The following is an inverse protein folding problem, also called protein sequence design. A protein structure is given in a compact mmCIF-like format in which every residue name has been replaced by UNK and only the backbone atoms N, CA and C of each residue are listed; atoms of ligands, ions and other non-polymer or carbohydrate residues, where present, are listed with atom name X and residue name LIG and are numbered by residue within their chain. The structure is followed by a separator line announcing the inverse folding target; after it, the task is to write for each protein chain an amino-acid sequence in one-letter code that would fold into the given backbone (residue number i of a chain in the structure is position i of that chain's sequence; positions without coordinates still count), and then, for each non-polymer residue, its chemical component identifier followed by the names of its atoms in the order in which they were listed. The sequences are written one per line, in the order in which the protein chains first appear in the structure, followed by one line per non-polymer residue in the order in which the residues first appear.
data_IF_333436327539
#
_entry.id   IF_333436327539
#
_cell.length_a   1.000
_cell.length_b   1.000
_cell.length_c   1.000
_cell.angle_alpha   90.00
_cell.angle_beta   90.00
_cell.angle_gamma   90.00
#
_symmetry.space_group_name_H-M   'P 1'
#
loop_
_entity.id
_entity.type
_entity.pdbx_description
1 polymer ?
#
# COMPACT_ATOMS: atom_id res chain seq x y z
N UNK A 1 -21.18 -0.19 11.17
CA UNK A 1 -19.97 -0.17 10.29
C UNK A 1 -20.47 -0.02 8.70
N UNK A 2 -20.78 -1.45 8.56
CA UNK A 2 -21.43 -1.71 7.07
C UNK A 2 -22.11 -0.52 6.32
N UNK A 3 -22.70 0.08 6.90
CA UNK A 3 -24.15 1.11 6.53
C UNK A 3 -23.78 2.52 6.89
N UNK A 4 -22.75 2.68 7.51
CA UNK A 4 -22.54 4.42 7.99
C UNK A 4 -22.27 5.07 6.49
N UNK A 5 -23.14 6.11 6.35
CA UNK A 5 -23.79 6.60 4.90
C UNK A 5 -22.23 7.70 4.33
N UNK A 6 -21.09 7.60 5.00
CA UNK A 6 -19.95 8.05 4.59
C UNK A 6 -18.91 7.34 4.58
N UNK A 7 -18.76 5.87 5.51
CA UNK A 7 -17.70 5.69 5.70
C UNK A 7 -16.92 4.49 4.44
N UNK A 8 -17.80 3.92 3.19
CA UNK A 8 -17.31 3.12 2.40
C UNK A 8 -16.57 2.12 2.82
N UNK A 9 -16.37 1.70 3.97
CA UNK A 9 -15.58 0.41 4.40
C UNK A 9 -15.73 -0.99 3.57
N UNK A 10 -16.52 -1.47 2.62
CA UNK A 10 -16.71 -2.30 2.14
C UNK A 10 -15.60 -2.27 0.69
N UNK A 11 -15.57 -0.88 -0.01
CA UNK A 11 -14.74 -0.75 -1.20
C UNK A 11 -13.49 -0.54 -0.61
N UNK A 12 -13.04 0.25 0.61
CA UNK A 12 -11.50 -0.09 1.24
C UNK A 12 -11.02 -1.23 1.51
N UNK A 13 -11.96 -2.51 2.17
CA UNK A 13 -11.21 -3.32 2.49
C UNK A 13 -10.87 -4.37 1.23
N UNK A 14 -12.05 -4.40 0.26
CA UNK A 14 -11.53 -5.06 -0.99
C UNK A 14 -10.90 -4.34 -1.79
N UNK A 15 -10.30 -3.26 -1.47
CA UNK A 15 -9.34 -2.78 -2.18
C UNK A 15 -7.72 -3.33 -1.80
N UNK A 16 -8.19 -2.46 -0.42
CA UNK A 16 -6.66 -3.42 0.53
C UNK A 16 -6.33 -5.17 0.17
N UNK A 17 -7.75 -5.54 0.11
CA UNK A 17 -7.41 -7.24 0.01
C UNK A 17 -6.57 -7.32 -1.59
N UNK A 18 -6.97 -6.82 -2.57
CA UNK A 18 -6.44 -6.81 -3.96
C UNK A 18 -5.28 -6.22 -3.85
N UNK A 19 -4.69 -5.06 -3.73
CA UNK A 19 -3.46 -4.33 -3.53
C UNK A 19 -2.46 -5.38 -2.98
N UNK A 20 -2.62 -5.62 -1.38
CA UNK A 20 -1.96 -6.21 -0.36
C UNK A 20 -1.36 -7.94 -1.42
N UNK A 21 -2.54 -8.63 -2.00
CA UNK A 21 -2.27 -9.69 -3.37
C UNK A 21 -1.43 -9.59 -3.88
N UNK A 22 -1.41 -8.41 -4.46
CA UNK A 22 -0.59 -8.02 -5.64
C UNK A 22 0.89 -7.78 -5.15
N UNK A 23 1.13 -6.71 -4.28
CA UNK A 23 2.15 -6.65 -3.92
C UNK A 23 3.14 -8.14 -3.46
N UNK A 24 2.61 -8.78 -1.97
CA UNK A 24 3.44 -9.90 -2.05
C UNK A 24 3.47 -10.73 -2.84
N UNK A 25 2.48 -11.13 -3.46
CA UNK A 25 2.89 -12.28 -4.57
C UNK A 25 3.76 -11.73 -5.64
N UNK A 26 3.91 -10.25 -6.03
CA UNK A 26 4.85 -9.64 -7.10
C UNK A 26 6.47 -10.01 -6.19
N UNK A 27 6.53 -9.45 -4.81
CA UNK A 27 7.89 -9.83 -4.09
C UNK A 27 8.17 -11.51 -3.89
N UNK A 28 6.83 -12.51 -3.78
CA UNK A 28 7.54 -13.55 -4.00
C UNK A 28 8.05 -14.12 -4.73
N UNK A 29 7.53 -13.82 -6.71
CA UNK A 29 7.61 -14.38 -7.65
C UNK A 29 8.74 -13.71 -7.69
N UNK A 30 9.41 -12.27 -7.57
CA UNK A 30 10.77 -11.64 -8.05
C UNK A 30 11.85 -12.27 -7.49
N UNK A 31 11.34 -12.65 -6.33
CA UNK A 31 12.63 -13.45 -5.33
C UNK A 31 13.00 -15.27 -6.16
N UNK A 32 11.55 -16.06 -7.00
CA UNK A 32 11.57 -17.20 -6.99
C UNK A 32 12.35 -16.60 -9.04
N UNK A 33 12.56 -15.22 -9.34
CA UNK A 33 12.53 -15.28 -10.04
C UNK A 33 14.40 -14.85 -10.06
N UNK A 34 14.43 -14.47 -9.81
CA UNK A 34 16.27 -14.13 -8.73
C UNK A 34 17.11 -15.61 -8.52
N UNK A 35 16.07 -16.18 -7.44
CA UNK A 35 16.74 -17.73 -7.40
C UNK A 35 16.77 -19.00 -8.25
N UNK A 36 15.61 -18.59 -9.05
CA UNK A 36 15.26 -19.67 -9.91
C UNK A 36 15.60 -19.66 -11.21
N UNK A 37 15.51 -18.76 -12.25
CA UNK A 37 15.81 -18.46 -13.55
C UNK A 37 17.22 -17.70 -13.78
N UNK A 38 17.74 -16.65 -12.69
CA UNK A 38 18.59 -16.19 -12.64
C UNK A 38 20.04 -17.15 -12.21
N UNK A 39 19.47 -18.28 -11.05
CA UNK A 39 20.21 -19.03 -10.50
C UNK A 39 21.03 -18.31 -9.12
N UNK A 40 20.94 -16.76 -9.06
CA UNK A 40 21.66 -15.66 -8.19
C UNK A 40 21.43 -16.54 -6.59
N UNK A 41 22.69 -16.25 -5.70
CA UNK A 41 22.55 -16.75 -4.56
C UNK A 41 21.70 -15.84 -3.77
N UNK A 42 21.27 -16.28 -2.55
CA UNK A 42 20.20 -15.24 -1.66
C UNK A 42 20.81 -14.09 -1.35
N UNK A 43 22.07 -14.14 -1.37
CA UNK A 43 22.62 -13.00 -0.68
C UNK A 43 22.80 -11.99 -2.06
N UNK A 44 23.11 -12.37 -3.10
CA UNK A 44 22.97 -11.38 -4.31
C UNK A 44 21.75 -10.95 -4.67
N UNK A 45 20.43 -11.87 -4.36
CA UNK A 45 19.16 -11.62 -4.48
C UNK A 45 18.70 -10.53 -3.16
N UNK A 46 19.46 -10.43 -2.08
CA UNK A 46 18.58 -9.30 -0.96
C UNK A 46 19.59 -7.89 -1.68
N UNK A 47 20.52 -7.74 -2.52
CA UNK A 47 21.44 -7.24 -2.41
C UNK A 47 20.72 -6.04 -3.98
N UNK A 48 19.81 -7.21 -4.66
CA UNK A 48 19.07 -6.36 -6.00
C UNK A 48 17.34 -6.12 -5.04
N UNK A 49 17.15 -6.30 -3.87
CA UNK A 49 16.28 -6.25 -3.02
C UNK A 49 16.25 -4.69 -2.62
N UNK A 50 17.66 -3.64 -2.63
CA UNK A 50 17.72 -3.22 -1.67
C UNK A 50 17.14 -1.44 -2.08
N UNK A 51 16.81 -1.82 -3.65
CA UNK A 51 16.07 -0.28 -4.66
C UNK A 51 14.38 -0.46 -3.98
N UNK A 52 14.40 -1.36 -3.69
CA UNK A 52 12.92 -2.07 -3.43
C UNK A 52 12.70 -1.40 -1.87
N UNK A 53 13.49 -1.22 -0.68
CA UNK A 53 13.59 -0.85 0.47
C UNK A 53 13.47 0.30 0.64
N UNK A 54 14.61 1.22 -0.49
CA UNK A 54 14.82 2.52 -0.17
C UNK A 54 13.64 3.23 -0.44
N UNK A 55 12.88 2.27 -1.85
CA UNK A 55 11.77 2.68 -2.55
C UNK A 55 10.44 2.72 -1.80
N UNK A 56 10.12 2.03 -0.46
CA UNK A 56 9.48 1.78 0.17
C UNK A 56 9.79 2.82 1.52
N UNK A 57 10.67 2.99 1.85
CA UNK A 57 11.10 3.71 2.97
C UNK A 57 10.49 5.34 2.18
N UNK A 58 11.12 5.79 1.16
CA UNK A 58 10.43 6.85 0.50
C UNK A 58 8.87 7.05 0.53
N UNK A 59 8.36 6.16 -0.67
CA UNK A 59 6.67 6.26 -0.37
C UNK A 59 5.81 6.38 1.42
N UNK A 60 6.39 5.51 1.90
CA UNK A 60 5.99 6.00 3.07
C UNK A 60 6.32 7.42 3.70
N UNK A 61 7.61 8.25 3.99
CA UNK A 61 7.64 9.17 4.20
C UNK A 61 7.11 10.19 3.40
N UNK A 62 7.05 10.66 1.72
CA UNK A 62 5.88 10.96 1.16
C UNK A 62 4.70 11.50 1.81
N UNK A 63 4.19 9.56 1.60
CA UNK A 63 3.01 9.32 2.20
C UNK A 63 2.41 10.66 3.89
N UNK A 64 3.42 9.80 4.19
CA UNK A 64 3.36 10.70 5.67
C UNK A 64 2.93 12.17 5.74
N UNK A 65 3.91 12.78 4.75
CA UNK A 65 4.16 14.30 4.96
C UNK A 65 2.73 14.56 3.79
N UNK A 66 2.36 14.35 2.85
CA UNK A 66 1.26 14.32 1.83
C UNK A 66 0.02 14.18 2.86
N UNK A 67 -0.28 13.29 3.69
CA UNK A 67 -1.31 12.96 3.93
C UNK A 67 -1.91 14.38 4.99
N UNK A 68 -1.22 15.07 5.01
CA UNK A 68 -1.56 16.61 5.82
C UNK A 68 -2.46 17.57 4.70
N UNK A 69 -1.64 17.48 3.17
CA UNK A 69 -2.09 18.64 2.40
C UNK A 69 -2.95 18.01 1.60
N UNK A 70 -2.86 17.16 0.94
CA UNK A 70 -3.57 16.41 0.13
C UNK A 70 -4.72 15.33 0.34
N UNK A 71 -5.63 15.32 -0.53
CA UNK A 71 -6.81 13.89 -0.33
C UNK A 71 -6.06 12.93 0.02
N UNK A 72 -6.46 12.10 0.53
CA UNK A 72 -6.22 10.44 1.00
C UNK A 72 -6.23 9.64 -0.50
N UNK A 73 -7.56 9.90 -1.08
CA UNK A 73 -7.87 9.07 -2.38
C UNK A 73 -7.17 9.61 -3.70
N UNK A 74 -6.45 10.18 -3.83
CA UNK A 74 -5.79 10.84 -4.94
C UNK A 74 -4.22 10.22 -4.33
N UNK A 75 -4.05 10.33 -2.97
CA UNK A 75 -2.63 9.34 -2.86
C UNK A 75 -2.34 7.88 -3.20
N UNK A 76 -3.85 7.48 -2.97
CA UNK A 76 -4.00 5.80 -3.17
C UNK A 76 -4.40 5.85 -4.76
N UNK A 77 -4.96 6.50 -5.90
CA UNK A 77 -4.72 6.68 -7.08
C UNK A 77 -3.63 6.47 -7.78
N UNK A 78 -2.73 7.42 -7.27
CA UNK A 78 -1.16 7.59 -7.80
C UNK A 78 -0.90 6.29 -7.39
N UNK A 79 -0.52 5.66 -5.64
CA UNK A 79 0.22 4.81 -5.72
C UNK A 79 -0.31 3.43 -6.27
N UNK A 80 -1.52 3.25 -6.64
CA UNK A 80 -1.70 2.08 -7.37
C UNK A 80 -1.26 2.24 -8.97
N UNK A 81 -1.43 3.28 -9.83
CA UNK A 81 -0.71 3.04 -10.92
C UNK A 81 0.14 2.37 -10.97
N UNK A 82 1.74 2.77 -9.45
CA UNK A 82 2.06 2.01 -9.33
C UNK A 82 2.34 0.29 -9.47
N UNK A 83 1.03 0.59 -8.63
CA UNK A 83 1.28 -0.99 -8.58
C UNK A 83 0.63 -1.73 -9.38
N UNK A 84 0.05 -1.20 -10.32
CA UNK A 84 -0.09 -1.66 -11.42
C UNK A 84 0.54 -2.24 -12.81
N UNK A 85 1.55 -1.05 -12.86
CA UNK A 85 2.42 -0.67 -13.51
C UNK A 85 3.96 -2.11 -13.42
N UNK A 86 3.93 -2.15 -12.23
CA UNK A 86 4.78 -3.03 -11.63
C UNK A 86 4.96 -4.82 -12.45
N UNK A 87 3.47 -5.32 -12.26
CA UNK A 87 2.98 -6.43 -13.03
C UNK A 87 3.10 -6.73 -14.50
N UNK A 88 2.57 -5.38 -14.53
CA UNK A 88 2.47 -5.13 -16.31
C UNK A 88 3.99 -5.26 -16.42
N UNK A 89 5.06 -4.66 -16.30
CA UNK A 89 6.68 -4.71 -16.67
C UNK A 89 7.51 -6.11 -16.53
N UNK A 90 6.29 -6.87 -15.78
CA UNK A 90 7.15 -8.24 -15.16
C UNK A 90 6.50 -9.09 -15.36
N UNK A 91 5.24 -8.92 -16.43
CA UNK A 91 4.53 -9.93 -16.94
C UNK A 91 5.14 -9.86 -18.39
N UNK A 92 5.70 -8.74 -18.59
CA UNK A 92 6.31 -8.59 -20.34
C UNK A 92 8.19 -8.98 -20.37
N UNK A 93 8.42 -9.68 -18.90
CA UNK A 93 10.18 -9.31 -18.81
C UNK A 93 10.51 -10.26 -19.67
N UNK A 94 11.27 -10.06 -20.76
CA UNK A 94 12.66 -10.77 -21.44
C UNK A 94 13.42 -10.65 -20.43
N UNK A 95 14.32 -12.59 -20.64
CA UNK A 95 15.04 -13.32 -19.68
C UNK A 95 16.20 -12.47 -20.30
N UNK A 96 16.49 -11.98 -21.37
CA UNK A 96 17.44 -11.30 -21.87
C UNK A 96 17.97 -9.53 -21.81
N UNK A 97 16.74 -9.44 -21.23
CA UNK A 97 16.65 -8.13 -20.84
C UNK A 97 17.48 -7.28 -19.96
N UNK A 98 17.91 -6.22 -20.30
CA UNK A 98 18.68 -5.54 -18.94
C UNK A 98 18.33 -5.54 -17.63
N UNK A 99 18.50 -5.95 -16.45
CA UNK A 99 17.86 -5.58 -14.99
C UNK A 99 17.64 -4.36 -14.58
N UNK A 100 18.67 -3.27 -15.15
CA UNK A 100 18.08 -1.46 -14.70
C UNK A 100 16.87 -1.55 -15.49
N UNK A 101 16.84 -1.62 -16.89
CA UNK A 101 15.54 -1.01 -17.53
C UNK A 101 14.76 -2.03 -17.21
N UNK A 102 14.36 -3.32 -16.38
CA UNK A 102 12.52 -3.40 -16.23
C UNK A 102 12.58 -3.87 -14.68
N UNK A 103 13.62 -4.66 -13.96
CA UNK A 103 13.48 -5.21 -13.27
C UNK A 103 13.75 -4.21 -11.78
N UNK A 104 14.71 -2.99 -11.85
CA UNK A 104 14.87 -1.82 -11.41
C UNK A 104 13.40 -1.11 -11.10
N UNK A 105 12.86 -0.93 -12.43
CA UNK A 105 11.17 -0.62 -12.52
C UNK A 105 10.15 -0.98 -11.67
N UNK A 106 10.00 -2.23 -11.76
CA UNK A 106 9.37 -3.15 -10.96
C UNK A 106 9.56 -3.27 -9.48
N UNK A 107 10.37 -2.82 -8.75
CA UNK A 107 11.15 -2.59 -7.27
C UNK A 107 10.76 -1.78 -7.07
N UNK A 108 10.85 -0.20 -7.65
CA UNK A 108 10.10 0.58 -7.86
C UNK A 108 8.68 0.92 -7.07
N UNK A 109 8.07 0.51 -8.55
CA UNK A 109 6.61 0.54 -8.74
C UNK A 109 5.71 -0.35 -7.70
N UNK A 110 6.52 -1.68 -7.53
CA UNK A 110 5.61 -2.57 -6.71
C UNK A 110 5.32 -2.16 -4.84
N UNK A 111 5.43 -1.09 -4.83
CA UNK A 111 5.85 -0.06 -3.40
C UNK A 111 4.91 1.06 -3.61
N UNK A 112 4.45 1.46 -4.33
CA UNK A 112 2.99 1.81 -4.44
C UNK A 112 1.90 1.65 -3.73
N UNK A 113 1.40 0.11 -3.31
CA UNK A 113 0.52 -0.32 -2.79
C UNK A 113 0.86 0.01 -1.31
N UNK A 114 1.77 0.62 -1.02
CA UNK A 114 2.43 0.88 1.08
C UNK A 114 1.44 2.09 1.02
N UNK A 115 1.04 3.30 0.61
CA UNK A 115 0.16 4.49 0.20
C UNK A 115 -1.01 4.27 1.12
N UNK A 116 -1.57 2.79 0.85
CA UNK A 116 -2.84 2.57 1.26
C UNK A 116 -2.81 2.37 2.71
N UNK A 117 -2.21 1.68 3.45
CA UNK A 117 -1.98 1.85 4.93
C UNK A 117 -1.96 2.83 5.85
N UNK A 118 -1.75 3.81 5.57
CA UNK A 118 -1.39 4.91 6.47
C UNK A 118 -2.53 5.44 6.21
N UNK A 119 -2.77 5.62 4.88
CA UNK A 119 -4.16 6.73 4.43
C UNK A 119 -5.32 5.77 4.67
N UNK A 120 -5.15 4.55 4.65
CA UNK A 120 -6.33 3.46 4.88
C UNK A 120 -6.38 3.48 6.63
N UNK A 121 -5.54 4.21 7.92
CA UNK A 121 -5.77 3.81 8.97
C UNK A 121 -6.09 5.14 9.52
N UNK A 122 -5.66 6.27 8.92
CA UNK A 122 -5.88 7.75 9.22
C UNK A 122 -7.71 7.74 8.37
N UNK A 123 -8.34 7.14 7.53
CA UNK A 123 -9.76 7.09 7.27
C UNK A 123 -10.04 6.26 8.12
N UNK A 124 -10.23 5.34 8.51
CA UNK A 124 -11.21 4.34 9.71
C UNK A 124 -10.84 5.15 11.27
N UNK A 125 -9.51 5.78 11.27
CA UNK A 125 -9.55 6.34 12.81
C UNK A 125 -10.50 7.85 12.43
N UNK A 126 -10.43 8.70 11.29
CA UNK A 126 -11.28 9.53 11.25
C UNK A 126 -12.91 9.28 10.96
N UNK A 127 -13.27 7.90 10.55
CA UNK A 127 -14.41 7.92 10.05
C UNK A 127 -15.51 7.15 11.63
N UNK A 128 -14.82 6.62 12.45
CA UNK A 128 -14.95 5.65 13.07
C UNK A 128 -14.46 6.29 14.88
N UNK A 129 -15.42 6.27 15.69
CA UNK A 129 -15.23 6.72 17.13
C UNK A 129 -14.55 5.79 17.88
N UNK A 130 -14.21 5.98 19.08
CA UNK A 130 -12.70 5.42 19.89
C UNK A 130 -13.41 3.73 19.96
N UNK A 131 -14.41 3.58 20.53
CA UNK A 131 -14.99 2.78 20.48
C UNK A 131 -15.39 1.63 19.74
N UNK A 132 -15.37 1.77 18.32
CA UNK A 132 -15.34 1.06 17.00
C UNK A 132 -14.13 1.28 16.06
N UNK A 133 -12.84 2.16 16.70
CA UNK A 133 -11.99 2.06 15.65
C UNK A 133 -10.88 0.80 15.69
N UNK A 134 -10.76 0.35 17.11
CA UNK A 134 -10.12 -0.74 17.37
C UNK A 134 -10.61 -2.05 16.46
N UNK A 135 -11.61 -2.20 16.19
CA UNK A 135 -12.63 -3.15 15.99
C UNK A 135 -12.57 -2.88 14.25
N UNK A 136 -12.59 -1.39 13.89
CA UNK A 136 -12.76 -1.54 11.98
C UNK A 136 -10.71 -1.70 12.01
N UNK A 137 -9.71 -1.24 12.57
CA UNK A 137 -8.64 -1.22 12.27
C UNK A 137 -8.05 -2.88 12.54
N UNK A 138 -8.96 -3.98 13.53
CA UNK A 138 -8.49 -5.31 12.95
C UNK A 138 -9.27 -6.19 12.31
N UNK A 139 -10.64 -5.24 11.50
CA UNK A 139 -10.90 -6.20 10.25
C UNK A 139 -10.53 -5.63 8.87
N UNK A 140 -9.22 -4.56 9.05
CA UNK A 140 -8.61 -3.88 7.95
C UNK A 140 -7.36 -4.99 7.82
N UNK A 141 -6.56 -5.25 9.30
CA UNK A 141 -5.36 -5.66 9.42
C UNK A 141 -5.60 -7.39 9.01
N UNK A 142 -7.16 -7.85 9.35
CA UNK A 142 -7.43 -9.29 8.72
C UNK A 142 -7.41 -9.30 7.04
N UNK A 143 -8.55 -8.57 6.73
CA UNK A 143 -8.00 -8.36 4.87
C UNK A 143 -7.19 -8.34 4.67
N UNK A 144 -6.24 -7.41 5.30
CA UNK A 144 -4.32 -7.54 4.55
C UNK A 144 -4.29 -9.03 4.75
N UNK A 145 -3.98 -9.97 5.77
CA UNK A 145 -3.53 -10.71 5.64
C UNK A 145 -4.22 -11.79 5.02
N UNK A 146 -5.71 -12.01 4.87
CA UNK A 146 -6.43 -13.10 3.79
C UNK A 146 -5.97 -12.79 2.35
N UNK A 147 -5.84 -11.32 1.83
CA UNK A 147 -5.45 -11.10 1.13
C UNK A 147 -3.88 -11.51 0.42
N UNK A 148 -2.85 -11.55 1.21
CA UNK A 148 -1.68 -11.93 0.89
C UNK A 148 -1.73 -13.41 0.81
N UNK A 149 -2.37 -13.97 1.86
CA UNK A 149 -2.44 -15.38 1.75
C UNK A 149 -3.20 -16.37 0.53
N UNK A 150 -4.51 -15.53 0.30
CA UNK A 150 -5.37 -16.39 -0.63
C UNK A 150 -4.51 -15.93 -2.03
N UNK A 151 -4.08 -14.55 -2.07
CA UNK A 151 -4.02 -13.88 -3.08
C UNK A 151 -2.09 -15.17 -3.57
N UNK A 152 -0.87 -15.33 -3.05
CA UNK A 152 -0.34 -16.03 -2.77
C UNK A 152 -0.47 -17.46 -3.14
N UNK A 153 -1.52 -17.78 -2.88
CA UNK A 153 -1.81 -19.14 -2.78
C UNK A 153 -3.03 -19.76 -4.61
N UNK A 154 -3.64 -18.67 -4.85
CA UNK A 154 -3.95 -18.86 -6.14
C UNK A 154 -3.35 -18.43 -6.77
N UNK A 155 -2.27 -17.29 -6.75
CA UNK A 155 -1.27 -17.19 -7.74
C UNK A 155 -0.05 -18.19 -7.87
N UNK A 156 0.14 -18.87 -6.93
CA UNK A 156 0.91 -19.94 -6.91
C UNK A 156 0.53 -21.27 -7.75
N UNK A 157 -0.67 -21.52 -7.49
CA UNK A 157 -1.37 -22.34 -7.95
C UNK A 157 -1.36 -22.41 -9.63
N UNK A 158 -1.93 -21.28 -9.71
CA UNK A 158 -2.07 -20.93 -11.66
C UNK A 158 -0.26 -21.05 -12.25
N UNK A 159 0.37 -20.20 -11.41
CA UNK A 159 1.88 -20.62 -12.12
C UNK A 159 2.43 -22.14 -12.52
N UNK A 160 2.34 -22.48 -11.36
CA UNK A 160 2.59 -24.21 -11.54
C UNK A 160 1.49 -24.81 -12.55
N UNK A 161 0.32 -24.56 -12.10
CA UNK A 161 -0.40 -25.67 -13.18
C UNK A 161 0.35 -24.99 -14.55
N UNK A 162 0.28 -24.11 -15.02
CA UNK A 162 0.55 -23.55 -16.33
C UNK A 162 2.24 -23.94 -16.69
N UNK A 163 3.32 -24.29 -15.53
CA UNK A 163 4.38 -24.62 -15.73
C UNK A 163 4.66 -26.50 -16.24
N UNK A 164 3.67 -26.66 -15.30
CA UNK A 164 3.26 -28.42 -15.39
C UNK A 164 3.39 -28.58 -17.04
N UNK A 165 1.93 -28.32 -17.50
CA UNK A 165 1.26 -27.98 -18.22
C UNK A 165 2.24 -27.44 -19.46
N UNK A 166 3.35 -26.52 -19.99
CA UNK A 166 4.38 -26.34 -20.38
C UNK A 166 5.52 -27.77 -20.27
N UNK A 167 5.77 -28.16 -19.47
CA UNK A 167 6.63 -29.11 -19.48
C UNK A 167 5.78 -30.29 -19.99
N UNK A 168 4.46 -30.72 -19.55
CA UNK A 168 4.43 -32.11 -20.11
C UNK A 168 4.20 -31.92 -21.60
N UNK A 169 4.16 -30.61 -22.28
CA UNK A 169 3.88 -30.69 -23.72
C UNK A 169 5.53 -30.26 -24.63
N UNK A 170 6.24 -30.32 -23.44
CA UNK A 170 8.08 -30.57 -23.68
C UNK A 170 8.53 -31.16 -23.11
N UNK A 171 8.76 -32.52 -23.94
CA UNK A 171 9.03 -33.88 -22.71
C UNK A 171 10.74 -33.68 -22.86
N UNK A 172 11.44 -33.22 -23.85
CA UNK A 172 12.57 -32.65 -23.91
C UNK A 172 13.28 -31.79 -23.04
N UNK A 173 12.41 -30.58 -22.08
CA UNK A 173 13.21 -29.97 -21.59
C UNK A 173 12.60 -30.30 -20.03
N UNK A 174 13.39 -30.49 -18.79
CA UNK A 174 13.68 -30.74 -17.52
C UNK A 174 12.43 -30.16 -16.98
N UNK A 175 11.77 -30.27 -16.15
CA UNK A 175 10.82 -29.66 -15.28
C UNK A 175 11.21 -28.35 -14.60
N UNK A 176 12.08 -28.23 -14.18
CA UNK A 176 13.05 -26.97 -13.41
C UNK A 176 13.87 -26.24 -14.11
N UNK A 177 13.93 -26.36 -15.65
CA UNK A 177 14.29 -25.93 -16.48
C UNK A 177 14.39 -23.97 -16.64
N UNK A 178 14.73 -23.44 -16.33
CA UNK A 178 14.25 -21.75 -16.40
C UNK A 178 13.13 -21.58 -17.77
N UNK A 179 13.52 -22.33 -18.43
CA UNK A 179 12.52 -21.87 -19.89
C UNK A 179 10.65 -22.32 -19.24
N UNK A 180 10.66 -23.23 -18.52
CA UNK A 180 9.10 -24.25 -17.84
C UNK A 180 8.70 -22.89 -16.78
N UNK A 181 9.68 -22.42 -15.79
CA UNK A 181 9.59 -21.71 -14.83
C UNK A 181 9.07 -20.43 -15.35
N UNK A 182 9.77 -19.28 -16.49
CA UNK A 182 9.28 -18.61 -16.35
C UNK A 182 7.95 -18.38 -17.64
N UNK A 183 7.16 -19.43 -18.32
CA UNK A 183 6.27 -19.45 -18.54
C UNK A 183 5.18 -19.32 -17.19
N UNK A 184 5.48 -19.94 -16.39
CA UNK A 184 4.62 -19.71 -14.65
C UNK A 184 4.63 -18.71 -14.60
N UNK A 185 6.04 -17.70 -14.63
CA UNK A 185 6.28 -16.54 -13.40
C UNK A 185 5.62 -15.65 -14.36
N UNK A 186 5.47 -15.62 -15.97
CA UNK A 186 4.99 -14.35 -16.78
C UNK A 186 3.32 -14.76 -16.46
N UNK A 187 2.60 -15.80 -16.32
CA UNK A 187 1.33 -16.07 -15.80
C UNK A 187 1.24 -15.66 -14.71
N UNK A 188 1.65 -16.04 -13.33
CA UNK A 188 1.47 -14.76 -12.14
C UNK A 188 1.65 -13.37 -12.71
N UNK A 189 2.50 -13.18 -12.76
CA UNK A 189 2.48 -11.43 -13.56
C UNK A 189 1.15 -10.98 -14.12
N UNK A 190 0.49 -11.61 -14.99
CA UNK A 190 -0.66 -10.96 -15.57
C UNK A 190 -1.64 -11.58 -14.63
N UNK A 191 -1.63 -12.24 -13.55
CA UNK A 191 -2.75 -12.63 -12.36
C UNK A 191 -2.58 -11.68 -11.19
N UNK A 192 -1.68 -11.06 -11.48
CA UNK A 192 -1.24 -10.26 -10.41
C UNK A 192 -1.25 -8.44 -10.93
N UNK A 193 -1.33 -8.46 -12.27
CA UNK A 193 -1.86 -7.21 -13.34
C UNK A 193 -3.40 -7.18 -13.09
N UNK A 194 -4.00 -8.33 -13.20
CA UNK A 194 -5.36 -8.39 -13.08
C UNK A 194 -6.34 -7.86 -11.45
N UNK A 195 -5.24 -8.54 -10.59
CA UNK A 195 -5.91 -8.14 -9.27
C UNK A 195 -5.12 -6.87 -8.92
N UNK A 196 -4.15 -6.03 -9.54
CA UNK A 196 -4.13 -4.64 -9.44
C UNK A 196 -4.99 -3.63 -10.00
N UNK A 197 -5.48 -3.77 -11.28
CA UNK A 197 -6.55 -3.50 -11.84
C UNK A 197 -7.57 -3.96 -11.15
N UNK A 198 -7.90 -4.56 -10.67
CA UNK A 198 -9.28 -4.93 -9.88
C UNK A 198 -9.39 -3.54 -8.19
N UNK A 199 -7.97 -3.88 -7.80
CA UNK A 199 -7.98 -2.83 -7.08
C UNK A 199 -7.72 -0.98 -7.44
N UNK A 200 -7.19 -0.90 -8.63
CA UNK A 200 -7.33 0.08 -9.05
C UNK A 200 -8.66 0.79 -9.74
N UNK A 201 -9.68 0.07 -10.47
CA UNK A 201 -11.17 0.18 -10.65
C UNK A 201 -12.04 0.54 -9.27
N UNK A 202 -11.67 -0.49 -8.39
CA UNK A 202 -12.34 -0.30 -7.01
C UNK A 202 -11.90 0.93 -6.43
N UNK A 203 -10.66 1.83 -6.06
CA UNK A 203 -10.42 2.78 -6.01
C UNK A 203 -10.62 3.43 -6.33
N UNK A 204 -10.46 3.91 -8.08
CA UNK A 204 -11.77 4.73 -8.68
C UNK A 204 -12.97 4.94 -8.55
N UNK A 205 -13.76 3.65 -8.41
CA UNK A 205 -15.14 3.83 -8.15
C UNK A 205 -15.76 4.24 -6.68
N UNK A 206 -14.56 3.13 -5.83
CA UNK A 206 -15.23 3.51 -3.84
C UNK A 206 -14.96 4.57 -4.01
N UNK A 207 -13.62 5.53 -4.32
CA UNK A 207 -12.92 6.58 -3.58
C UNK A 207 -13.58 7.43 -4.37
N UNK A 208 -14.14 7.87 -5.22
CA UNK A 208 -14.98 8.94 -5.78
C UNK A 208 -16.03 9.84 -4.80
N UNK A 209 -15.97 10.51 -4.35
CA UNK A 209 -16.22 11.23 -2.92
C UNK A 209 -15.64 11.20 -1.61
N UNK A 210 -15.21 10.40 -1.31
CA UNK A 210 -14.28 10.28 -0.36
C UNK A 210 -13.54 12.11 0.04
N UNK A 211 -13.97 12.82 0.64
CA UNK A 211 -13.28 14.20 0.88
C UNK A 211 -11.77 13.92 1.54
N UNK A 212 -11.76 15.37 1.98
CA UNK A 212 -10.28 15.86 2.37
C UNK A 212 -9.76 14.93 3.80
N UNK A 213 -9.50 13.57 3.74
CA UNK A 213 -8.86 12.89 5.22
C UNK A 213 -7.85 13.54 6.00
N UNK A 214 -8.01 14.80 6.29
CA UNK A 214 -6.84 15.02 7.28
C UNK A 214 -7.41 16.57 7.89
N UNK A 215 -8.66 16.75 7.47
CA UNK A 215 -9.35 18.39 8.94
C UNK A 215 -8.88 17.63 10.17
N UNK A 216 -8.09 18.01 10.53
CA UNK A 216 -7.95 18.38 12.28
C UNK A 216 -9.51 18.40 12.70
N UNK A 217 -9.99 17.62 13.34
CA UNK A 217 -11.55 18.13 14.05
C UNK A 217 -10.62 18.54 15.25
N UNK A 218 -10.56 19.73 16.04
CA UNK A 218 -10.32 20.08 17.09
C UNK A 218 -10.44 19.33 17.88
N UNK A 219 -9.92 18.65 18.45
CA UNK A 219 -10.32 17.91 19.23
C UNK A 219 -10.63 19.26 21.04
N UNK A 220 -12.24 19.22 21.03
CA UNK A 220 -13.18 19.48 22.19
C UNK A 220 -13.15 18.43 22.62
N UNK A 221 -11.96 18.35 23.84
CA UNK A 221 -12.08 17.80 25.08
C UNK A 221 -13.40 18.41 25.94
N UNK A 222 -14.30 17.65 25.79
CA UNK A 222 -15.72 18.03 26.66
C UNK A 222 -15.00 16.85 27.70
N UNK A 223 -14.54 18.29 28.69
CA UNK A 223 -14.39 17.84 30.29
C UNK A 223 -16.28 17.80 30.33
N UNK A 224 -16.60 16.60 30.78
CA UNK A 224 -18.01 16.58 31.44
C UNK A 224 -17.77 16.46 33.06
N UNK A 225 -17.67 17.88 32.99
CA UNK A 225 -17.68 18.10 34.78
C UNK A 225 -17.62 19.52 35.44
N UNK A 226 -18.00 20.43 34.36
CA UNK A 226 -18.35 21.89 35.12
C UNK A 226 -19.25 22.97 34.20
N UNK A 227 -20.02 23.48 34.51
CA UNK A 227 -21.17 24.33 34.20
C UNK A 227 -19.99 25.74 33.49
N UNK A 228 -19.53 26.27 32.42
CA UNK A 228 -19.57 27.58 31.57
C UNK A 228 -18.58 27.17 30.71
N UNK A 229 -19.50 26.90 29.39
CA UNK A 229 -18.35 26.80 27.70
C UNK A 229 -17.91 28.08 27.79
N UNK A 230 -16.82 28.67 28.18
CA UNK A 230 -15.46 29.92 27.25
C UNK A 230 -15.16 29.38 26.74
N UNK A 231 -15.46 29.70 25.56
CA UNK A 231 -14.63 29.57 23.75
C UNK A 231 -13.20 29.85 24.17
N UNK A 232 -12.37 29.18 24.29
CA UNK A 232 -10.56 29.97 24.39
C UNK A 232 -10.64 29.63 22.74
N UNK A 233 -10.52 30.80 22.54
CA UNK A 233 -9.93 31.03 21.02
C UNK A 233 -8.37 30.87 21.44
N UNK A 234 -7.07 29.55 20.72
CA UNK A 234 -5.71 29.47 20.56
C UNK A 234 -5.11 30.76 20.17
N UNK A 235 -6.08 31.38 19.35
CA UNK A 235 -5.40 32.97 18.79
C UNK A 235 -5.06 33.76 19.71
N UNK A 236 -5.65 34.07 20.43
CA UNK A 236 -5.50 35.27 21.88
C UNK A 236 -4.20 34.79 23.06
N UNK A 237 -4.17 33.71 23.24
CA UNK A 237 -2.95 33.09 23.71
C UNK A 237 -1.84 34.05 23.25
N UNK A 238 -1.43 33.70 21.95
CA UNK A 238 -0.50 33.47 20.92
C UNK A 238 0.14 35.66 21.24
N UNK A 239 -1.44 36.19 21.34
CA UNK A 239 -0.79 37.79 21.43
C UNK A 239 -0.57 38.39 22.94
N UNK A 240 -1.19 37.27 24.29
CA UNK A 240 -0.93 37.72 25.11
C UNK A 240 0.45 37.22 25.57
N UNK A 241 1.01 36.25 25.08
CA UNK A 241 2.18 35.76 25.62
C UNK A 241 3.66 36.86 24.91
N UNK A 242 2.92 37.68 24.13
CA UNK A 242 3.47 38.91 23.18
C UNK A 242 3.79 39.75 24.11
N UNK A 243 2.80 40.07 24.63
CA UNK A 243 2.35 41.52 25.06
C UNK A 243 3.27 41.16 26.77
N UNK A 244 2.82 39.79 27.67
CA UNK A 244 3.59 40.08 28.66
C UNK A 244 5.68 39.88 28.11
N UNK A 245 5.73 39.59 27.24
CA UNK A 245 7.45 39.65 27.45
C UNK A 245 8.26 41.07 26.86
N UNK A 246 7.50 42.39 27.08
CA UNK A 246 8.12 43.53 26.94
C UNK A 246 8.03 44.24 27.82
N UNK A 247 8.30 44.35 29.48
CA UNK A 247 8.16 44.84 30.72
C UNK A 247 9.54 45.25 31.03
N UNK A 248 10.54 46.25 31.36
CA UNK A 248 11.72 46.60 31.66
C UNK A 248 12.43 46.27 32.83
N UNK A 249 13.44 45.53 32.53
CA UNK A 249 14.09 44.95 33.80
C UNK A 249 14.51 46.31 34.50
N UNK A 250 13.96 46.50 35.63
CA UNK A 250 14.93 47.54 36.97
C UNK A 250 14.61 46.73 38.04
N UNK A 251 15.99 46.91 38.80
CA UNK A 251 16.73 46.89 39.70
C UNK A 251 16.19 47.14 41.36
N UNK A 252 16.31 46.18 42.10
CA UNK A 252 16.62 46.38 43.78
C UNK A 252 16.95 45.20 44.19
#
# INVERSE_FOLDING_TARGET
MWRHPGARMGSVITLVFFAWWAFNTMAYFATLYYQQVKLLSAIETSLHFIPMAVAGFSVNVITGYAMGRTPGHMLILLGLIGTVAAPLIFALIDVDSSYWAMMFLVMIFVVGADVIYPVGNLHIASTFGEDSQSLAGGVFNVATRIGTSIGLAVTSSIATAISEKYASAHPALLPNSPEVLMVGFRAAGWTCFTAAMLAFLIGLVGLRGIGVVGQRKAVLVSAEGTTNSCVINISTIRKDAKLAGSGPVEAI
#
